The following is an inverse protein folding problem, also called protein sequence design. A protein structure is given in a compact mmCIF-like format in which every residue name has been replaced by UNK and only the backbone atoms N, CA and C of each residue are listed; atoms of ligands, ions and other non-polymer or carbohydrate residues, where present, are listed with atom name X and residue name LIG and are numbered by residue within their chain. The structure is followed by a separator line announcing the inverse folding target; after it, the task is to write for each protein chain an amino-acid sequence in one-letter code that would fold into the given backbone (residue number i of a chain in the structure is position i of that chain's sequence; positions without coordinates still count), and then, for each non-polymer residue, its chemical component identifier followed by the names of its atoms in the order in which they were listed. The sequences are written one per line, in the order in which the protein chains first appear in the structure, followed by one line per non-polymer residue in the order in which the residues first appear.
data_IF_284412913936
#
_entry.id   IF_284412913936
#
_cell.length_a   1.000
_cell.length_b   1.000
_cell.length_c   1.000
_cell.angle_alpha   90.00
_cell.angle_beta   90.00
_cell.angle_gamma   90.00
#
_symmetry.space_group_name_H-M   'P 1'
#
loop_
_entity.id
_entity.type
_entity.pdbx_description
1 polymer ?
#
# COMPACT_ATOMS: atom_id res chain seq x y z
N UNK A 1 5.72 -12.63 -3.84
CA UNK A 1 4.31 -12.15 -4.66
C UNK A 1 3.50 -12.75 -4.56
N UNK A 2 2.91 -14.00 -4.58
CA UNK A 2 1.79 -14.20 -4.74
C UNK A 2 0.81 -14.23 -3.46
N UNK A 3 1.31 -14.22 -1.94
CA UNK A 3 0.83 -13.77 -1.12
C UNK A 3 0.32 -12.30 -1.19
N UNK A 4 0.99 -11.64 -1.29
CA UNK A 4 0.85 -10.13 -1.68
C UNK A 4 -0.48 -9.96 -2.33
N UNK A 5 0.17 -10.22 -3.27
CA UNK A 5 -1.83 -10.30 -4.87
C UNK A 5 -2.76 -10.64 -4.16
N UNK A 6 -2.88 -12.21 -3.11
CA UNK A 6 -3.93 -13.00 -2.79
C UNK A 6 -4.05 -11.47 -1.42
N UNK A 7 -3.45 -11.21 -0.95
CA UNK A 7 -4.09 -10.44 0.41
C UNK A 7 -4.56 -9.32 0.08
N UNK A 8 -4.46 -8.61 -1.59
CA UNK A 8 -4.68 -7.29 -1.87
C UNK A 8 -6.44 -7.51 -2.75
N UNK A 9 -6.93 -8.67 -3.17
CA UNK A 9 -8.02 -9.05 -3.96
C UNK A 9 -9.07 -9.10 -3.39
N UNK A 10 -9.40 -9.22 -1.71
CA UNK A 10 -10.38 -8.62 -1.37
C UNK A 10 -10.95 -7.37 -1.66
N UNK A 11 -10.07 -6.72 -1.75
CA UNK A 11 -10.48 -5.00 -2.15
C UNK A 11 -11.58 -4.83 -3.39
N UNK A 12 -11.53 -6.23 -4.13
CA UNK A 12 -12.56 -5.75 -5.24
C UNK A 12 -12.48 -5.01 -6.24
N UNK A 13 -13.64 -4.36 -6.63
CA UNK A 13 -13.83 -3.09 -7.46
C UNK A 13 -13.10 -1.69 -6.60
N UNK A 14 -13.17 -1.71 -5.24
CA UNK A 14 -12.80 -0.26 -4.95
C UNK A 14 -10.88 -0.18 -5.01
N UNK A 15 -10.06 -1.19 -5.75
CA UNK A 15 -9.02 -0.98 -6.10
C UNK A 15 -8.23 -1.48 -7.34
N UNK A 16 -7.08 -1.02 -7.57
CA UNK A 16 -6.62 -1.67 -8.87
C UNK A 16 -5.43 -2.31 -8.27
N UNK A 17 -5.01 -3.19 -8.96
CA UNK A 17 -3.21 -4.00 -8.26
C UNK A 17 -2.44 -3.69 -9.85
N UNK A 18 -1.86 -2.61 -9.28
CA UNK A 18 -0.63 -2.56 -10.07
C UNK A 18 0.71 -3.39 -9.63
N UNK A 19 1.28 -4.66 -10.53
CA UNK A 19 2.05 -5.18 -10.65
C UNK A 19 3.55 -4.54 -11.27
N UNK A 20 4.35 -4.11 -10.96
CA UNK A 20 5.54 -3.52 -11.05
C UNK A 20 6.49 -4.78 -11.50
N UNK A 21 7.34 -5.16 -12.92
CA UNK A 21 8.26 -5.80 -12.69
C UNK A 21 9.24 -5.27 -13.28
N UNK A 22 10.22 -4.58 -12.37
CA UNK A 22 11.31 -3.86 -12.68
C UNK A 22 12.54 -5.01 -13.46
N UNK A 23 12.35 -5.90 -14.59
CA UNK A 23 13.38 -6.48 -15.65
C UNK A 23 13.39 -7.93 -14.27
N UNK A 24 12.81 -8.40 -14.12
CA UNK A 24 13.04 -9.82 -13.25
C UNK A 24 13.77 -10.92 -14.00
N UNK A 25 14.29 -11.75 -14.13
CA UNK A 25 14.96 -13.06 -14.47
C UNK A 25 14.26 -14.14 -14.50
N UNK A 26 13.36 -14.20 -13.61
CA UNK A 26 12.75 -15.25 -12.98
C UNK A 26 11.07 -15.34 -13.41
N UNK A 27 10.40 -16.03 -12.65
CA UNK A 27 9.02 -15.99 -13.08
C UNK A 27 8.20 -15.10 -13.18
N UNK A 28 8.59 -14.15 -12.43
CA UNK A 28 7.91 -12.95 -11.55
C UNK A 28 7.05 -12.16 -12.74
N UNK A 29 7.76 -12.37 -13.98
CA UNK A 29 6.85 -11.75 -15.23
C UNK A 29 5.61 -12.19 -15.78
N UNK A 30 6.01 -13.83 -15.54
CA UNK A 30 4.99 -15.22 -16.29
C UNK A 30 3.82 -14.79 -14.99
N UNK A 31 4.02 -14.92 -13.50
CA UNK A 31 3.08 -14.81 -12.66
C UNK A 31 2.18 -13.55 -12.85
N UNK A 32 2.73 -12.22 -12.69
CA UNK A 32 2.28 -10.98 -13.03
C UNK A 32 1.33 -11.23 -14.31
N UNK A 33 1.41 -11.59 -14.75
CA UNK A 33 0.72 -11.73 -16.39
C UNK A 33 -0.82 -12.93 -16.16
N UNK A 34 -0.35 -13.80 -15.64
CA UNK A 34 -1.39 -14.58 -14.84
C UNK A 34 -2.34 -14.25 -14.52
N UNK A 35 -1.86 -12.93 -13.32
CA UNK A 35 -2.79 -12.77 -12.14
C UNK A 35 -4.16 -11.57 -13.04
N UNK A 36 -3.03 -10.41 -14.32
CA UNK A 36 -3.86 -9.77 -14.92
C UNK A 36 -4.88 -10.56 -15.74
N UNK A 37 -4.28 -11.41 -16.38
CA UNK A 37 -5.50 -12.54 -16.98
C UNK A 37 -6.59 -12.71 -16.05
N UNK A 38 -6.48 -13.31 -14.94
CA UNK A 38 -7.14 -14.01 -14.17
C UNK A 38 -8.38 -12.83 -13.64
N UNK A 39 -7.91 -11.80 -13.22
CA UNK A 39 -8.54 -10.52 -12.32
C UNK A 39 -8.39 -9.53 -12.89
N UNK A 40 -9.07 -9.33 -14.58
CA UNK A 40 -9.09 -8.78 -15.82
C UNK A 40 -9.88 -7.29 -14.79
N UNK A 41 -9.39 -5.91 -14.77
CA UNK A 41 -9.69 -4.37 -14.61
C UNK A 41 -9.01 -4.12 -13.01
N UNK A 42 -9.17 -5.77 -11.88
CA UNK A 42 -8.43 -5.07 -10.95
C UNK A 42 -6.96 -5.54 -10.92
N UNK A 43 -6.24 -6.29 -11.14
CA UNK A 43 -5.09 -6.61 -11.45
C UNK A 43 -4.39 -6.03 -12.94
N UNK A 44 -3.50 -5.44 -13.08
CA UNK A 44 -2.63 -5.03 -14.38
C UNK A 44 -1.23 -5.29 -13.63
N UNK A 45 -0.17 -5.62 -15.12
CA UNK A 45 0.91 -6.07 -14.72
C UNK A 45 1.70 -5.14 -15.81
N UNK A 46 3.06 -4.29 -15.35
CA UNK A 46 3.67 -3.57 -15.97
C UNK A 46 4.93 -3.86 -16.04
N UNK A 47 5.41 -3.81 -16.74
CA UNK A 47 7.13 -4.47 -17.38
C UNK A 47 7.98 -3.50 -17.44
N UNK A 48 9.03 -3.29 -17.15
CA UNK A 48 10.27 -2.32 -17.47
C UNK A 48 11.30 -3.19 -17.73
N UNK A 49 12.35 -1.95 -18.29
CA UNK A 49 13.87 -2.42 -18.15
C UNK A 49 14.44 -2.00 -16.34
N UNK A 50 15.21 -2.89 -15.98
CA UNK A 50 15.46 -2.93 -14.34
C UNK A 50 15.77 -1.60 -14.46
N UNK A 51 15.24 -0.56 -13.54
CA UNK A 51 15.74 0.80 -12.88
C UNK A 51 16.03 0.71 -11.19
N UNK A 52 15.33 -0.07 -10.77
CA UNK A 52 15.71 -0.40 -9.74
C UNK A 52 14.55 0.27 -8.96
N UNK A 53 14.74 -0.07 -7.09
CA UNK A 53 13.37 -0.12 -6.68
C UNK A 53 12.37 1.49 -6.83
N UNK A 54 13.67 2.37 -6.67
CA UNK A 54 12.26 3.55 -7.03
C UNK A 54 11.59 4.29 -7.91
N UNK A 55 12.63 3.55 -8.93
CA UNK A 55 11.25 3.08 -10.92
C UNK A 55 10.77 2.64 -10.78
N UNK A 56 10.56 1.39 -9.98
CA UNK A 56 9.47 0.71 -10.12
C UNK A 56 8.12 1.58 -9.52
N UNK A 57 8.58 2.08 -8.02
CA UNK A 57 7.49 3.05 -7.92
C UNK A 57 7.25 4.03 -8.77
N UNK A 58 7.92 4.21 -9.18
CA UNK A 58 7.66 5.61 -9.92
C UNK A 58 6.71 5.29 -11.06
N UNK A 59 7.21 4.00 -11.87
CA UNK A 59 6.43 3.61 -12.61
C UNK A 59 4.59 2.98 -12.11
N UNK A 60 4.98 2.74 -11.00
CA UNK A 60 3.32 2.58 -10.21
C UNK A 60 2.51 4.17 -10.43
N UNK A 61 3.21 4.82 -9.64
CA UNK A 61 2.52 6.03 -9.65
C UNK A 61 2.31 7.06 -10.84
N UNK A 62 2.92 6.66 -11.85
CA UNK A 62 2.58 7.11 -13.23
C UNK A 62 1.50 6.30 -13.67
N UNK A 63 0.88 5.24 -13.35
CA UNK A 63 -0.05 3.93 -14.24
C UNK A 63 -1.26 4.14 -13.14
N UNK A 64 -1.13 4.96 -12.17
CA UNK A 64 -2.01 4.84 -10.56
C UNK A 64 -3.67 5.08 -11.52
N UNK A 65 -4.68 4.54 -11.42
CA UNK A 65 -5.66 5.84 -11.62
C UNK A 65 -6.84 5.87 -10.48
N UNK A 66 -6.64 5.43 -9.22
CA UNK A 66 -7.05 5.41 -8.12
C UNK A 66 -6.97 6.91 -7.42
N UNK A 67 -8.02 7.13 -6.72
CA UNK A 67 -7.80 8.41 -5.91
C UNK A 67 -6.68 8.38 -4.55
N UNK A 68 -6.01 7.28 -4.16
CA UNK A 68 -5.45 7.01 -2.92
C UNK A 68 -4.44 5.49 -3.63
N UNK A 69 -3.12 6.06 -3.29
CA UNK A 69 -2.25 5.42 -4.00
C UNK A 69 -1.25 4.60 -2.82
N UNK A 70 -0.75 3.44 -2.93
CA UNK A 70 -0.12 2.31 -1.57
C UNK A 70 0.98 1.69 -2.47
N UNK A 71 1.99 2.11 -1.79
CA UNK A 71 3.16 0.99 -2.05
C UNK A 71 3.20 -0.63 -1.31
N UNK A 72 2.85 -1.75 -1.61
CA UNK A 72 3.32 -2.84 -1.11
C UNK A 72 4.44 -3.68 -1.91
N UNK A 73 5.39 -3.64 -0.79
CA UNK A 73 6.45 -4.88 -1.22
C UNK A 73 5.80 -6.04 -1.33
N UNK A 74 6.79 -6.79 -2.60
CA UNK A 74 6.38 -8.42 -2.92
C UNK A 74 6.28 -9.26 -2.03
N UNK A 75 7.38 -9.23 -0.92
CA UNK A 75 7.15 -10.14 0.19
C UNK A 75 6.27 -9.59 1.29
N UNK A 76 5.86 -8.23 1.16
CA UNK A 76 4.61 -7.64 2.55
C UNK A 76 3.48 -8.29 1.98
N UNK A 77 2.91 -8.28 3.02
CA UNK A 77 0.81 -8.53 2.91
C UNK A 77 -0.07 -7.75 3.70
N UNK A 78 -1.08 -7.33 3.52
CA UNK A 78 -2.14 -6.95 4.22
C UNK A 78 -2.52 -7.94 5.31
N UNK A 79 -3.57 -7.56 6.54
CA UNK A 79 -4.27 -8.07 7.60
C UNK A 79 -6.00 -7.60 6.64
N UNK A 80 -6.41 -8.60 6.41
CA UNK A 80 -7.63 -8.57 5.81
C UNK A 80 -8.79 -7.92 6.79
N UNK A 81 -8.60 -7.57 7.60
CA UNK A 81 -9.85 -7.08 8.88
C UNK A 81 -9.18 -5.58 8.92
N UNK A 82 -7.76 -5.19 8.97
CA UNK A 82 -7.49 -4.13 8.77
C UNK A 82 -7.49 -3.48 7.32
N UNK A 83 -7.10 -4.11 6.58
CA UNK A 83 -7.40 -3.28 5.04
C UNK A 83 -8.96 -3.06 4.47
N UNK A 84 -10.07 -3.97 4.99
CA UNK A 84 -11.34 -3.69 4.99
C UNK A 84 -11.82 -2.62 5.63
N UNK A 85 -11.66 -2.34 6.72
CA UNK A 85 -11.39 -0.91 7.95
C UNK A 85 -11.34 0.25 7.01
N UNK A 86 -9.59 0.12 6.73
CA UNK A 86 -8.84 0.99 5.62
C UNK A 86 -10.00 1.24 4.73
N UNK A 87 -9.77 0.46 3.45
CA UNK A 87 -10.69 0.66 2.39
C UNK A 87 -12.47 1.19 3.21
N UNK A 88 -13.13 0.62 3.70
CA UNK A 88 -13.89 1.77 3.90
C UNK A 88 -14.05 3.08 4.32
N UNK A 89 -12.81 3.02 5.61
CA UNK A 89 -12.58 4.58 5.98
C UNK A 89 -12.08 5.64 4.46
N UNK A 90 -11.42 5.35 3.71
CA UNK A 90 -10.79 5.94 2.33
C UNK A 90 -12.44 6.35 1.46
N UNK A 91 -12.91 5.20 1.46
CA UNK A 91 -14.36 5.76 0.68
C UNK A 91 -15.08 6.40 1.25
N UNK A 92 -15.04 6.19 2.60
CA UNK A 92 -16.06 7.44 3.78
C UNK A 92 -15.50 9.44 3.09
N UNK A 93 -14.10 9.34 3.14
CA UNK A 93 -13.42 10.45 3.15
C UNK A 93 -13.05 10.52 2.21
N UNK A 94 -13.36 10.30 0.76
CA UNK A 94 -13.61 10.65 -0.33
C UNK A 94 -14.47 10.92 -1.03
N UNK A 95 -15.45 10.47 -0.36
CA UNK A 95 -16.49 11.28 -0.73
C UNK A 95 -17.04 12.75 0.39
N UNK A 96 -16.26 13.42 0.80
CA UNK A 96 -16.59 14.30 1.83
C UNK A 96 -15.81 15.41 1.33
N UNK A 97 -16.21 17.16 2.32
CA UNK A 97 -15.77 18.18 1.68
C UNK A 97 -14.52 18.16 2.27
N UNK A 98 -13.52 17.54 2.85
CA UNK A 98 -11.92 17.59 3.46
C UNK A 98 -11.29 16.65 2.49
N UNK A 99 -10.45 17.66 2.16
CA UNK A 99 -9.35 16.68 1.01
C UNK A 99 -8.47 16.18 2.01
N UNK A 100 -8.08 14.59 2.04
CA UNK A 100 -7.03 14.22 2.42
C UNK A 100 -6.02 13.97 1.92
N UNK A 101 -5.23 14.51 1.91
CA UNK A 101 -3.70 14.06 1.22
C UNK A 101 -2.88 12.58 1.67
N UNK A 102 -3.54 12.23 3.17
CA UNK A 102 -2.66 11.41 3.74
C UNK A 102 -3.00 10.26 4.76
N UNK A 103 -3.20 9.19 4.84
CA UNK A 103 -3.76 8.66 5.01
C UNK A 103 -2.51 7.72 6.01
N UNK A 104 -2.40 7.61 7.31
CA UNK A 104 -1.30 6.61 8.06
C UNK A 104 -2.14 5.68 9.00
N UNK A 105 -1.84 4.45 8.51
CA UNK A 105 -2.05 3.14 9.32
C UNK A 105 -0.65 2.69 10.09
N UNK A 106 -1.22 1.71 10.84
CA UNK A 106 0.03 1.05 12.02
C UNK A 106 0.44 -0.55 10.99
N UNK A 107 1.76 -0.96 11.00
CA UNK A 107 2.25 -2.03 10.08
C UNK A 107 3.06 -2.82 11.32
N UNK A 108 3.23 -4.10 11.31
CA UNK A 108 3.35 -5.60 11.85
C UNK A 108 4.84 -5.88 11.36
N UNK A 109 5.65 -5.82 12.30
CA UNK A 109 7.13 -6.23 12.12
C UNK A 109 6.74 -7.67 11.92
N UNK A 110 6.51 -8.88 11.01
CA UNK A 110 6.42 -10.44 11.01
C UNK A 110 7.95 -10.93 10.52
N UNK A 111 8.21 -11.96 11.54
CA UNK A 111 9.76 -12.39 11.36
C UNK A 111 9.67 -13.93 11.41
N UNK A 112 9.90 -14.28 10.62
CA UNK A 112 9.82 -16.05 10.40
C UNK A 112 10.41 -16.67 11.51
N UNK A 113 10.21 -17.18 12.59
CA UNK A 113 10.31 -17.90 13.19
C UNK A 113 10.56 -17.14 15.01
N UNK A 114 9.65 -15.77 14.80
CA UNK A 114 9.44 -15.72 16.01
C UNK A 114 8.48 -15.26 16.26
N UNK A 115 7.75 -15.60 17.59
CA UNK A 115 7.03 -15.44 18.23
C UNK A 115 6.16 -14.37 18.28
N UNK A 116 7.24 -13.07 18.69
CA UNK A 116 6.00 -11.94 19.12
C UNK A 116 6.29 -11.12 17.66
N UNK A 117 5.01 -10.45 17.18
CA UNK A 117 4.99 -9.87 16.44
C UNK A 117 5.45 -8.02 17.33
N UNK A 118 6.02 -7.50 16.42
CA UNK A 118 6.35 -5.88 16.52
C UNK A 118 5.48 -4.88 15.79
N UNK A 119 4.25 -4.52 16.39
CA UNK A 119 3.27 -3.43 16.16
C UNK A 119 3.69 -2.26 16.31
N UNK A 120 4.06 -1.49 15.04
CA UNK A 120 4.96 -0.17 14.91
C UNK A 120 3.43 0.66 15.62
N UNK A 121 3.32 1.52 16.12
CA UNK A 121 2.25 2.27 16.36
C UNK A 121 2.54 3.58 16.33
N UNK A 122 1.93 5.08 16.04
CA UNK A 122 2.12 6.33 15.94
C UNK A 122 1.13 6.72 16.73
N UNK A 123 1.68 6.28 18.44
CA UNK A 123 0.92 7.42 19.36
C UNK A 123 1.51 9.02 19.44
N UNK A 124 2.39 9.42 18.81
CA UNK A 124 2.72 10.51 18.82
C UNK A 124 1.42 11.52 17.78
N UNK A 125 0.76 10.51 16.88
CA UNK A 125 0.08 10.98 16.03
C UNK A 125 -1.95 11.37 16.63
N UNK A 126 -2.52 11.93 16.13
CA UNK A 126 -3.74 12.06 16.61
C UNK A 126 -4.94 10.82 15.68
N UNK A 127 -5.39 9.80 16.89
CA UNK A 127 -5.87 8.42 16.35
C UNK A 127 -7.40 9.27 15.87
N UNK A 128 -7.73 8.45 14.88
CA UNK A 128 -8.94 7.90 14.33
C UNK A 128 -9.83 9.76 13.54
N UNK A 129 -8.67 10.66 13.32
CA UNK A 129 -8.78 11.44 13.43
C UNK A 129 -8.37 12.42 11.91
N UNK A 130 -8.64 13.50 11.32
CA UNK A 130 -7.83 14.43 10.32
C UNK A 130 -7.45 15.10 11.08
N UNK A 131 -6.18 15.61 10.79
CA UNK A 131 -5.13 16.65 11.38
C UNK A 131 -4.25 16.94 10.56
N UNK A 132 -3.82 18.20 10.75
CA UNK A 132 -2.64 18.43 10.35
C UNK A 132 -1.23 18.33 11.44
N UNK A 133 0.06 18.59 10.35
CA UNK A 133 1.28 17.91 10.82
C UNK A 133 1.27 18.97 12.28
N UNK A 134 0.98 20.43 12.21
CA UNK A 134 0.73 21.25 13.70
C UNK A 134 0.25 20.66 14.90
N UNK A 135 -0.45 19.47 14.96
CA UNK A 135 -1.33 18.62 15.93
C UNK A 135 -0.54 17.43 16.52
N UNK A 136 0.93 16.95 15.13
CA UNK A 136 1.30 15.61 15.63
C UNK A 136 2.23 16.33 16.68
N UNK A 137 1.83 14.79 17.30
CA UNK A 137 3.59 15.29 18.79
C UNK A 137 4.70 15.02 18.27
N UNK A 138 5.72 14.99 19.37
CA UNK A 138 6.94 14.59 19.33
C UNK A 138 7.07 12.85 19.02
N UNK A 139 7.71 12.88 17.57
CA UNK A 139 8.28 10.95 17.66
C UNK A 139 9.26 10.72 18.45
N UNK A 140 8.87 9.43 18.55
CA UNK A 140 10.05 9.11 19.60
C UNK A 140 11.06 8.03 18.67
N UNK A 141 12.01 7.74 19.70
CA UNK A 141 13.64 7.32 18.62
C UNK A 141 12.90 6.22 17.86
N UNK A 142 13.53 5.95 17.16
CA UNK A 142 12.70 4.60 16.12
C UNK A 142 11.34 4.30 16.24
N UNK A 143 10.54 5.75 15.65
CA UNK A 143 9.36 6.10 14.77
C UNK A 143 9.59 6.48 14.00
N UNK A 144 9.53 5.93 12.89
CA UNK A 144 9.37 6.30 11.60
C UNK A 144 8.40 6.10 10.69
N UNK A 145 7.73 7.17 9.80
CA UNK A 145 6.49 7.14 8.86
C UNK A 145 7.27 6.78 7.87
N UNK A 146 7.02 5.12 7.13
CA UNK A 146 7.67 4.66 6.29
C UNK A 146 6.25 4.13 5.57
N UNK A 147 6.95 4.07 3.91
CA UNK A 147 5.75 3.73 3.30
C UNK A 147 5.00 2.97 3.28
N UNK A 148 5.28 1.53 3.90
CA UNK A 148 4.61 0.52 4.72
C UNK A 148 3.20 0.75 5.59
N UNK A 149 3.45 2.04 5.85
CA UNK A 149 2.37 2.63 6.99
C UNK A 149 1.43 3.95 6.25
N UNK A 150 1.96 4.18 4.95
CA UNK A 150 1.23 5.51 4.35
C UNK A 150 0.23 4.83 3.09
N UNK A 151 -0.40 5.75 2.80
CA UNK A 151 -1.44 5.59 1.91
C UNK A 151 -1.80 6.91 1.31
N UNK A 152 -0.99 7.67 0.07
CA UNK A 152 -1.10 9.36 -0.24
C UNK A 152 -1.96 9.42 -1.39
N UNK A 153 -2.74 10.35 -1.37
CA UNK A 153 -3.40 10.56 -3.08
C UNK A 153 -2.72 11.26 -3.63
N UNK A 154 -3.31 10.04 -5.21
CA UNK A 154 -2.62 9.89 -5.86
C UNK A 154 -1.87 11.24 -7.29
N UNK A 155 -2.73 12.72 -6.73
CA UNK A 155 -2.31 13.65 -7.33
C UNK A 155 -2.31 14.89 -6.16
N UNK A 156 -1.11 14.90 -5.77
CA UNK A 156 -0.83 16.08 -4.89
C UNK A 156 -0.14 16.76 -5.49
#
# INVERSE_FOLDING_TARGET
MEHCILSLLPGGDDVEILIVDDGSKDRTAEIADEYERKYPGIVRAIHQENGGHGEAVNAGIRNATGLFFKVVDSDDWVDYEAYMKILKKLRELAGGDTVLDMFIANYVYEKEGVRHKKIMRYSSLPQDKIFTWNEAGRFHKGQYILMHSVIYRTQL
#
